data_IF_733822088903
#
_entry.id   IF_733822088903
#
_cell.length_a   1.000
_cell.length_b   1.000
_cell.length_c   1.000
_cell.angle_alpha   90.00
_cell.angle_beta   90.00
_cell.angle_gamma   90.00
#
_symmetry.space_group_name_H-M   'P 1'
#
loop_
_entity.id
_entity.type
_entity.pdbx_description
1 polymer ?
#
# COMPACT_ATOMS: atom_id res chain seq x y z
N UNK A 1 -6.87 17.30 17.55
CA UNK A 1 -7.40 18.41 16.67
C UNK A 1 -6.62 18.53 15.63
N UNK A 2 -7.47 18.36 14.43
CA UNK A 2 -6.57 18.16 13.28
C UNK A 2 -5.16 19.27 12.58
N UNK A 3 -4.14 18.83 12.72
CA UNK A 3 -3.23 20.14 12.51
C UNK A 3 -3.17 20.41 10.78
N UNK A 4 -2.82 21.65 10.23
CA UNK A 4 -3.12 21.56 8.82
C UNK A 4 -1.68 21.82 8.66
N UNK A 5 -1.10 20.98 7.12
CA UNK A 5 0.71 21.26 6.85
C UNK A 5 -0.25 22.19 5.80
N UNK A 6 0.42 24.02 6.19
CA UNK A 6 0.20 24.61 5.16
C UNK A 6 0.90 24.61 4.09
N UNK A 7 1.62 24.39 3.86
CA UNK A 7 2.59 23.73 2.81
C UNK A 7 2.02 22.90 1.99
N UNK A 8 1.42 22.07 2.15
CA UNK A 8 0.85 20.79 1.19
C UNK A 8 -0.96 21.35 1.26
N UNK A 9 -1.55 21.94 1.65
CA UNK A 9 -2.98 22.55 2.00
C UNK A 9 -3.72 22.90 0.27
N UNK A 10 -3.45 22.69 -0.74
CA UNK A 10 -3.85 22.57 -1.86
C UNK A 10 -3.82 21.73 -2.75
N UNK A 11 -4.56 21.73 -4.22
CA UNK A 11 -4.76 20.70 -4.97
C UNK A 11 -3.65 20.52 -5.84
N UNK A 12 -2.94 19.20 -5.86
CA UNK A 12 -1.76 19.03 -6.40
C UNK A 12 -2.12 19.24 -8.00
N UNK A 13 -1.24 19.46 -8.88
CA UNK A 13 -1.29 19.90 -10.26
C UNK A 13 -2.01 18.57 -10.94
N UNK A 14 -1.20 17.53 -10.68
CA UNK A 14 -1.97 16.28 -11.44
C UNK A 14 -3.43 15.71 -10.79
N UNK A 15 -3.66 15.94 -9.35
CA UNK A 15 -4.83 15.75 -8.60
C UNK A 15 -6.43 16.43 -9.24
N UNK A 16 -7.06 15.23 -9.57
CA UNK A 16 -8.57 15.89 -10.00
C UNK A 16 -9.35 15.40 -9.18
N UNK A 17 -9.43 14.82 -7.54
CA UNK A 17 -10.37 14.74 -6.69
C UNK A 17 -9.59 14.90 -5.05
N UNK A 18 -10.55 15.41 -4.18
CA UNK A 18 -10.35 15.12 -2.94
C UNK A 18 -11.06 14.06 -2.16
N UNK A 19 -10.29 13.45 -1.28
CA UNK A 19 -10.66 12.06 -0.67
C UNK A 19 -11.08 12.83 1.05
N UNK A 20 -11.84 12.78 1.74
CA UNK A 20 -11.89 13.02 3.34
C UNK A 20 -12.13 11.68 4.26
N UNK A 21 -11.26 11.36 4.97
CA UNK A 21 -11.21 10.30 5.55
C UNK A 21 -11.33 10.74 7.11
N UNK A 22 -11.50 9.92 7.88
CA UNK A 22 -11.86 10.34 9.09
C UNK A 22 -10.67 9.33 10.00
N UNK A 23 -9.73 10.19 10.57
CA UNK A 23 -8.44 9.93 12.07
C UNK A 23 -8.49 8.61 12.48
N UNK A 24 -7.90 7.73 12.48
CA UNK A 24 -8.16 5.93 12.61
C UNK A 24 -6.99 6.02 14.32
N UNK A 25 -7.55 7.02 15.09
CA UNK A 25 -7.05 7.59 16.58
C UNK A 25 -7.88 6.41 17.76
N UNK A 26 -8.92 6.14 17.09
CA UNK A 26 -9.56 5.16 17.85
C UNK A 26 -9.33 3.94 18.55
N UNK A 27 -8.64 4.01 19.96
CA UNK A 27 -8.57 2.41 20.36
C UNK A 27 -9.18 1.48 20.53
N UNK A 28 -9.10 0.26 19.53
CA UNK A 28 -9.86 -0.55 19.65
C UNK A 28 -9.98 -1.58 21.54
N UNK A 29 -10.90 -1.84 21.85
CA UNK A 29 -10.90 -2.85 22.95
C UNK A 29 -10.84 -3.80 22.56
N UNK A 30 -9.61 -4.83 22.92
CA UNK A 30 -9.22 -6.32 22.49
C UNK A 30 -8.88 -5.88 20.97
N UNK A 31 -8.89 -5.23 19.76
CA UNK A 31 -9.06 -5.64 18.78
C UNK A 31 -8.60 -6.61 17.96
N UNK A 32 -7.72 -7.41 18.98
CA UNK A 32 -6.97 -8.83 18.16
C UNK A 32 -7.65 -9.64 18.19
N UNK A 33 -8.78 -9.68 19.15
CA UNK A 33 -9.86 -11.46 19.56
C UNK A 33 -10.96 -10.73 18.55
N UNK A 34 -11.65 -9.23 18.11
CA UNK A 34 -12.51 -8.74 17.86
C UNK A 34 -12.72 -9.36 16.17
N UNK A 35 -14.18 -10.25 15.96
CA UNK A 35 -13.97 -10.64 14.28
C UNK A 35 -14.53 -9.94 13.23
N UNK A 36 -14.29 -8.55 13.73
CA UNK A 36 -14.58 -7.39 13.06
C UNK A 36 -15.20 -7.36 11.82
N UNK A 37 -16.82 -7.54 11.78
CA UNK A 37 -17.18 -7.60 10.60
C UNK A 37 -18.05 -6.39 9.99
N UNK A 38 -17.51 -5.09 10.25
CA UNK A 38 -17.54 -3.82 9.57
C UNK A 38 -16.02 -3.57 9.12
N UNK A 39 -14.71 -4.66 9.33
CA UNK A 39 -13.55 -4.37 8.95
C UNK A 39 -13.18 -4.51 7.20
N UNK A 40 -12.87 -3.34 6.25
CA UNK A 40 -12.11 -4.03 5.35
C UNK A 40 -10.65 -5.08 5.66
N UNK A 41 -11.06 -6.53 4.42
CA UNK A 41 -9.86 -7.17 4.79
C UNK A 41 -9.68 -7.92 3.31
N UNK A 42 -8.31 -7.91 2.73
CA UNK A 42 -7.92 -8.15 1.62
C UNK A 42 -8.09 -10.13 1.64
N UNK A 43 -6.95 -10.12 3.17
CA UNK A 43 -6.67 -11.97 3.12
C UNK A 43 -8.14 -12.93 3.76
N UNK A 44 -9.35 -11.86 4.14
CA UNK A 44 -10.42 -12.59 4.63
C UNK A 44 -9.99 -12.73 6.11
N UNK A 45 -9.70 -12.33 6.64
CA UNK A 45 -8.82 -12.61 8.19
C UNK A 45 -10.08 -11.78 9.26
N UNK A 46 -10.71 -10.66 9.16
CA UNK A 46 -12.15 -10.45 9.52
C UNK A 46 -13.59 -11.26 8.54
N UNK A 47 -14.36 -10.76 9.48
CA UNK A 47 -16.01 -11.22 9.08
C UNK A 47 -16.30 -10.41 8.01
N UNK A 48 -16.05 -9.10 8.15
CA UNK A 48 -16.43 -8.27 7.00
C UNK A 48 -15.62 -8.68 5.59
N UNK A 49 -15.20 -9.81 5.20
CA UNK A 49 -14.41 -10.38 3.98
C UNK A 49 -15.89 -10.85 3.26
N UNK A 50 -16.79 -11.53 4.48
CA UNK A 50 -17.67 -11.79 3.79
C UNK A 50 -19.06 -11.14 3.67
N UNK A 51 -18.81 -9.93 3.99
CA UNK A 51 -20.15 -9.11 3.73
C UNK A 51 -20.28 -8.13 2.43
N UNK A 52 -20.64 -7.99 1.20
CA UNK A 52 -20.83 -7.31 0.14
C UNK A 52 -20.74 -6.26 0.72
N UNK A 53 -21.40 -5.36 1.43
CA UNK A 53 -21.21 -3.71 2.03
C UNK A 53 -20.07 -3.50 1.75
N UNK A 54 -20.15 -2.13 1.80
CA UNK A 54 -18.56 -0.92 1.47
C UNK A 54 -18.17 -0.73 2.54
N UNK A 55 -17.08 -0.62 3.07
CA UNK A 55 -16.82 -0.35 4.52
C UNK A 55 -16.20 0.84 4.95
N UNK A 56 -16.47 1.89 5.77
CA UNK A 56 -15.75 2.93 6.15
C UNK A 56 -13.91 2.50 5.82
N UNK A 57 -13.73 3.88 5.47
CA UNK A 57 -12.19 3.43 5.53
C UNK A 57 -11.44 4.69 6.66
N UNK A 58 -10.46 4.38 7.45
CA UNK A 58 -9.83 5.21 8.56
C UNK A 58 -8.49 5.71 7.97
N UNK A 59 -7.86 6.30 8.35
CA UNK A 59 -6.57 6.95 7.92
C UNK A 59 -5.17 5.93 9.14
N UNK A 60 -6.07 4.63 9.67
CA UNK A 60 -5.34 4.00 10.71
C UNK A 60 -4.59 2.74 9.29
N UNK A 61 -3.27 2.60 9.77
CA UNK A 61 -2.52 1.48 9.05
C UNK A 61 -2.77 -0.03 9.71
N UNK A 62 -3.22 -0.40 10.92
CA UNK A 62 -4.05 -1.25 11.16
C UNK A 62 -3.01 -2.22 11.91
N UNK A 63 -1.82 -2.04 11.94
CA UNK A 63 -0.55 -2.83 12.80
C UNK A 63 0.65 -2.27 12.75
N UNK A 64 1.37 -2.52 12.57
CA UNK A 64 2.89 -2.10 12.69
C UNK A 64 3.98 -2.82 11.25
N UNK A 65 4.99 -2.04 10.78
CA UNK A 65 5.66 -2.26 10.10
C UNK A 65 6.08 -3.94 10.37
N UNK A 66 6.77 -5.08 9.29
CA UNK A 66 7.20 -6.49 9.54
C UNK A 66 7.79 -6.87 8.29
N UNK A 67 8.37 -8.23 8.19
CA UNK A 67 8.58 -8.39 7.19
C UNK A 67 7.71 -8.96 6.11
N UNK A 68 8.26 -8.24 4.41
CA UNK A 68 7.29 -8.87 3.71
C UNK A 68 6.95 -10.35 3.61
N UNK A 69 5.42 -10.68 3.52
CA UNK A 69 4.68 -12.00 3.61
C UNK A 69 4.35 -12.39 2.25
N UNK A 70 4.74 -13.35 1.48
CA UNK A 70 4.35 -13.53 0.27
C UNK A 70 3.03 -14.72 0.02
N UNK A 71 1.93 -13.78 -0.07
CA UNK A 71 0.72 -15.13 0.27
C UNK A 71 -0.19 -14.57 -0.96
N UNK A 72 0.24 -14.24 -2.06
CA UNK A 72 0.05 -14.29 -3.13
C UNK A 72 -1.24 -13.57 -2.93
N UNK A 73 -1.16 -12.06 -2.60
CA UNK A 73 -2.07 -10.84 -2.54
C UNK A 73 -1.68 -9.85 -3.43
N UNK A 74 -0.36 -9.50 -3.64
CA UNK A 74 -0.28 -8.52 -4.88
C UNK A 74 -0.60 -8.87 -6.54
N UNK A 75 -0.39 -10.47 -6.72
CA UNK A 75 -1.20 -10.89 -8.11
C UNK A 75 -2.43 -10.79 -7.71
N UNK A 76 -3.47 -10.85 -6.93
CA UNK A 76 -4.49 -10.17 -7.23
C UNK A 76 -4.91 -8.83 -7.36
N UNK A 77 -4.47 -8.09 -7.03
CA UNK A 77 -4.67 -6.65 -7.33
C UNK A 77 -3.59 -5.80 -8.55
N UNK A 78 -2.47 -6.53 -8.96
CA UNK A 78 -1.35 -6.06 -9.90
C UNK A 78 -2.75 -6.74 -11.53
N UNK A 79 -2.59 -5.77 -12.28
CA UNK A 79 -3.21 -5.77 -13.28
C UNK A 79 -2.03 -5.93 -14.19
N UNK A 80 -0.97 -5.57 -14.60
CA UNK A 80 0.40 -5.65 -15.68
C UNK A 80 0.55 -7.26 -15.62
N UNK A 81 1.21 -7.99 -16.79
CA UNK A 81 1.61 -9.24 -16.68
C UNK A 81 3.30 -8.55 -16.37
N UNK A 82 3.06 -8.97 -14.83
CA UNK A 82 4.24 -9.11 -14.02
C UNK A 82 4.62 -10.02 -13.13
N UNK A 83 5.70 -10.54 -12.85
CA UNK A 83 5.34 -11.01 -11.28
C UNK A 83 5.76 -9.97 -9.92
N UNK A 84 4.68 -9.87 -9.47
CA UNK A 84 4.57 -8.88 -8.52
C UNK A 84 5.41 -9.08 -6.77
N UNK A 85 5.26 -10.30 -6.72
CA UNK A 85 5.75 -10.69 -5.34
C UNK A 85 7.61 -10.82 -5.89
N UNK A 86 8.13 -10.77 -6.57
CA UNK A 86 9.16 -10.98 -6.90
C UNK A 86 9.82 -9.66 -7.39
N UNK A 87 9.21 -9.03 -7.79
CA UNK A 87 9.57 -7.69 -7.95
C UNK A 87 9.87 -6.62 -6.61
N UNK A 88 8.69 -6.66 -6.11
CA UNK A 88 8.29 -5.73 -5.06
C UNK A 88 9.44 -6.13 -4.21
N UNK A 89 9.56 -7.46 -3.95
CA UNK A 89 11.22 -8.35 -3.48
C UNK A 89 12.34 -7.48 -3.37
N UNK A 90 12.31 -7.39 -4.88
CA UNK A 90 14.05 -7.04 -5.45
C UNK A 90 13.86 -5.80 -5.59
N UNK A 91 13.06 -4.41 -5.14
CA UNK A 91 12.82 -3.17 -4.70
C UNK A 91 13.16 -2.82 -3.24
N UNK A 92 12.22 -4.13 -2.53
CA UNK A 92 12.96 -3.65 -0.97
C UNK A 92 14.44 -3.94 -1.06
N UNK A 93 14.66 -5.04 -1.19
CA UNK A 93 16.31 -5.27 -1.12
C UNK A 93 17.29 -3.97 -1.71
N UNK A 94 16.51 -3.43 -3.01
CA UNK A 94 17.46 -2.48 -3.34
C UNK A 94 18.58 -3.25 -4.52
N UNK A 95 17.53 -4.53 -5.27
CA UNK A 95 18.28 -5.35 -6.37
C UNK A 95 17.67 -4.78 -7.40
N UNK A 96 18.49 -3.58 -8.33
CA UNK A 96 18.07 -2.97 -9.18
C UNK A 96 17.87 -3.83 -10.53
N UNK A 97 19.00 -4.81 -10.51
CA UNK A 97 18.97 -5.22 -12.18
C UNK A 97 18.00 -6.50 -11.68
N UNK A 98 17.80 -7.41 -10.82
CA UNK A 98 16.60 -7.95 -11.16
C UNK A 98 15.54 -7.41 -10.94
N UNK A 99 14.99 -6.09 -10.64
CA UNK A 99 13.67 -4.75 -10.81
C UNK A 99 13.81 -4.87 -12.19
N UNK A 100 14.83 -4.53 -12.80
CA UNK A 100 14.72 -4.04 -14.12
C UNK A 100 14.42 -5.35 -15.02
N UNK A 101 15.00 -6.72 -14.85
CA UNK A 101 14.75 -7.85 -15.73
C UNK A 101 12.86 -7.90 -15.52
N UNK A 102 12.67 -7.78 -14.08
CA UNK A 102 11.11 -7.72 -13.85
C UNK A 102 10.25 -6.52 -14.33
N UNK A 103 10.34 -5.67 -14.97
CA UNK A 103 9.80 -4.38 -15.78
C UNK A 103 9.36 -3.57 -14.68
N UNK A 104 10.50 -3.19 -13.59
CA UNK A 104 10.07 -1.88 -12.77
C UNK A 104 10.42 -0.23 -13.18
N UNK A 105 10.75 -0.40 -14.74
CA UNK A 105 10.63 0.94 -15.31
C UNK A 105 9.79 1.32 -16.22
N UNK A 106 8.28 0.52 -16.15
CA UNK A 106 7.39 0.40 -16.68
C UNK A 106 6.44 0.94 -15.80
N UNK A 107 6.82 0.91 -14.64
CA UNK A 107 5.35 1.68 -13.26
C UNK A 107 6.31 2.82 -12.84
N UNK A 108 5.05 3.24 -12.37
CA UNK A 108 4.97 4.78 -11.64
C UNK A 108 4.71 4.48 -9.74
N UNK A 109 4.54 5.16 -9.16
CA UNK A 109 4.42 5.09 -8.05
C UNK A 109 2.45 4.60 -7.61
N UNK A 110 1.96 5.53 -8.73
CA UNK A 110 0.34 4.77 -8.46
C UNK A 110 0.25 3.56 -8.72
N UNK A 111 1.38 2.62 -9.76
CA UNK A 111 1.16 1.53 -10.00
C UNK A 111 0.97 0.73 -9.18
N UNK A 112 1.96 1.10 -7.67
CA UNK A 112 1.96 0.00 -6.60
C UNK A 112 0.97 0.51 -5.45
N UNK A 113 -0.06 1.46 -5.77
CA UNK A 113 -0.50 1.70 -4.85
C UNK A 113 -1.22 1.07 -4.05
N UNK A 114 -2.41 0.18 -5.02
CA UNK A 114 -2.53 -1.16 -4.45
C UNK A 114 -1.91 -2.08 -4.10
N UNK A 115 -1.21 -2.36 -4.16
CA UNK A 115 0.05 -3.34 -3.39
C UNK A 115 0.06 -2.53 -2.17
N UNK A 116 0.08 -1.55 -1.53
CA UNK A 116 0.48 -0.74 -0.70
C UNK A 116 -0.31 -1.22 0.33
N UNK A 117 -1.62 -0.79 -0.27
CA UNK A 117 -3.21 -1.35 0.42
C UNK A 117 -2.91 -2.37 0.69
N UNK A 118 -3.14 -3.47 0.39
CA UNK A 118 -2.95 -4.66 0.41
C UNK A 118 -2.04 -5.43 1.11
N UNK A 119 -0.84 -4.32 1.61
CA UNK A 119 0.41 -5.17 1.76
C UNK A 119 0.24 -5.57 3.67
N UNK A 120 0.12 -6.48 3.62
CA UNK A 120 -0.09 -7.54 5.70
C UNK A 120 0.99 -6.35 5.94
N UNK A 121 2.43 -6.12 5.53
CA UNK A 121 3.68 -5.91 6.03
C UNK A 121 3.74 -4.63 6.22
N UNK A 122 2.71 -3.90 5.99
CA UNK A 122 2.37 -2.14 5.94
C UNK A 122 4.02 -1.40 5.37
N UNK A 123 4.64 -1.81 3.92
CA UNK A 123 5.41 -1.33 2.78
C UNK A 123 4.81 -0.41 2.15
N UNK A 124 5.34 1.38 1.74
CA UNK A 124 4.88 2.04 1.17
C UNK A 124 6.12 1.91 0.00
N UNK A 125 5.19 1.03 -0.99
CA UNK A 125 6.01 0.89 -2.16
C UNK A 125 5.85 1.54 -3.13
N UNK A 126 5.79 2.65 -3.63
CA UNK A 126 5.39 4.07 -3.74
C UNK A 126 6.94 4.50 -3.64
N UNK A 127 7.30 5.23 -2.28
CA UNK A 127 8.41 5.48 -1.99
C UNK A 127 9.87 4.80 -2.22
N UNK A 128 9.25 3.47 -1.95
CA UNK A 128 10.61 2.40 -2.35
C UNK A 128 10.68 2.27 -3.56
N UNK A 129 9.60 2.60 -4.64
CA UNK A 129 9.73 2.30 -6.36
C UNK A 129 10.92 3.58 -6.85
N UNK A 130 10.18 5.21 -6.12
CA UNK A 130 11.21 6.18 -6.60
C UNK A 130 12.49 5.93 -6.10
N UNK A 131 12.88 5.61 -5.19
CA UNK A 131 14.21 5.93 -4.46
C UNK A 131 15.10 4.32 -5.65
N UNK A 132 14.38 3.25 -6.06
CA UNK A 132 14.91 2.49 -6.87
C UNK A 132 15.01 3.29 -8.30
N UNK A 133 14.13 4.07 -8.88
CA UNK A 133 14.21 4.19 -9.98
C UNK A 133 15.40 5.31 -10.07
N UNK A 134 15.36 6.22 -8.97
CA UNK A 134 16.26 7.23 -9.08
C UNK A 134 17.74 6.84 -8.86
N UNK A 135 17.92 5.45 -8.03
CA UNK A 135 19.12 4.42 -8.23
C UNK A 135 19.67 4.25 -9.40
N UNK A 136 18.75 3.68 -10.20
CA UNK A 136 19.25 2.94 -11.41
C UNK A 136 19.48 4.54 -12.43
N UNK A 137 18.41 5.63 -12.28
CA UNK A 137 19.05 7.20 -12.87
C UNK A 137 20.63 7.19 -12.97
N UNK A 138 20.87 7.46 -11.53
CA UNK A 138 22.51 7.79 -11.29
C UNK A 138 23.27 6.89 -11.87
N UNK A 139 23.17 5.77 -11.66
CA UNK A 139 24.06 4.44 -11.97
C UNK A 139 23.92 3.76 -13.27
N UNK A 140 22.79 4.44 -14.19
CA UNK A 140 22.96 3.60 -16.02
C UNK A 140 23.56 4.60 -16.43
#
# INVERSE_FOLDING_TARGET
GAFVQAETAFLGRYALQVSLLEEGDQQEFIGWLRPGANKFTATRAYLGGISKKLQALTTSSGGSPRSMVPIGMYEKVMPLDILPTLLLKAIIVKDTDTAQQLGVLELDEEDLALCTFVCPSKYEYGAILRENLEKIEKEG
#
